data_IF_262745552070
#
_entry.id   IF_262745552070
#
_cell.length_a   1.000
_cell.length_b   1.000
_cell.length_c   1.000
_cell.angle_alpha   90.00
_cell.angle_beta   90.00
_cell.angle_gamma   90.00
#
_symmetry.space_group_name_H-M   'P 1'
#
loop_
_entity.id
_entity.type
_entity.pdbx_description
1 polymer ?
#
# COMPACT_ATOMS: atom_id res chain seq x y z
N UNK A 1 -5.17 -20.01 -0.87
CA UNK A 1 -6.04 -19.98 -0.38
C UNK A 1 -6.84 -19.05 -0.61
N UNK A 2 -7.78 -19.31 -1.01
CA UNK A 2 -8.70 -17.74 -0.98
C UNK A 2 -9.88 -18.10 -0.25
N UNK A 3 -10.40 -16.71 0.27
CA UNK A 3 -11.02 -16.57 1.77
C UNK A 3 -11.80 -15.66 1.86
N UNK A 4 -13.18 -15.17 1.77
CA UNK A 4 -13.97 -13.94 1.73
C UNK A 4 -14.30 -13.87 2.94
N UNK A 5 -13.97 -12.15 3.30
CA UNK A 5 -13.70 -11.49 4.80
C UNK A 5 -13.64 -10.20 4.97
N UNK A 6 -14.71 -9.44 4.64
CA UNK A 6 -15.30 -7.46 5.21
C UNK A 6 -14.25 -7.23 6.15
N UNK A 7 -13.37 -7.87 6.70
CA UNK A 7 -13.14 -6.87 7.79
C UNK A 7 -11.11 -7.13 7.39
N UNK A 8 -10.81 -7.86 6.85
CA UNK A 8 -9.67 -8.43 6.25
C UNK A 8 -9.23 -7.59 4.96
N UNK A 9 -10.09 -7.44 4.06
CA UNK A 9 -9.91 -6.72 2.87
C UNK A 9 -9.81 -5.69 3.14
N UNK A 10 -8.11 -4.80 2.84
CA UNK A 10 -8.50 -3.41 2.96
C UNK A 10 -8.82 -2.52 1.57
N UNK A 11 -9.82 -3.12 1.05
CA UNK A 11 -10.35 -2.54 -0.28
C UNK A 11 -11.19 -3.58 -0.99
N UNK A 12 -11.50 -3.92 -2.27
CA UNK A 12 -11.67 -4.57 -2.87
C UNK A 12 -11.17 -6.42 -2.58
N UNK A 13 -10.11 -6.40 -2.72
CA UNK A 13 -9.06 -7.57 -2.43
C UNK A 13 -7.81 -7.09 -1.54
N UNK A 14 -7.51 -8.25 -0.68
CA UNK A 14 -6.22 -7.93 -0.08
C UNK A 14 -5.13 -9.28 -0.03
N UNK A 15 -4.26 -9.04 -0.33
CA UNK A 15 -3.36 -10.41 0.00
C UNK A 15 -2.66 -10.42 1.57
N UNK A 16 -2.62 -11.39 2.29
CA UNK A 16 -2.13 -11.36 3.59
C UNK A 16 -0.92 -12.23 3.78
N UNK A 17 0.37 -11.48 3.67
CA UNK A 17 1.71 -12.04 3.43
C UNK A 17 2.12 -12.96 4.37
N UNK A 18 2.00 -12.34 5.73
CA UNK A 18 1.46 -13.61 6.67
C UNK A 18 0.88 -14.95 6.64
N UNK A 19 0.04 -15.15 5.77
CA UNK A 19 -0.86 -16.25 5.82
C UNK A 19 -0.69 -16.96 4.69
N UNK A 20 -0.64 -15.88 3.67
CA UNK A 20 -0.15 -16.50 1.96
C UNK A 20 -1.75 -16.92 1.66
N UNK A 21 -2.18 -15.87 1.94
CA UNK A 21 -4.05 -15.81 1.36
C UNK A 21 -4.49 -14.81 1.11
N UNK A 22 -5.36 -14.83 -0.20
CA UNK A 22 -5.90 -14.17 -0.71
C UNK A 22 -7.00 -13.40 -0.30
N UNK A 23 -7.65 -12.72 0.27
CA UNK A 23 -8.91 -11.96 0.89
C UNK A 23 -9.66 -11.39 -0.51
N UNK A 24 -11.16 -11.82 -0.49
CA UNK A 24 -11.64 -11.14 -0.99
C UNK A 24 -12.80 -10.50 -0.09
N UNK A 25 -13.39 -8.85 -0.27
CA UNK A 25 -14.53 -8.50 0.38
C UNK A 25 -15.55 -9.23 -0.28
N UNK A 26 -16.32 -9.48 1.32
CA UNK A 26 -18.03 -10.16 0.84
C UNK A 26 -18.60 -9.23 0.25
N UNK A 27 -18.47 -8.11 0.30
CA UNK A 27 -19.58 -6.78 -0.81
C UNK A 27 -19.17 -6.80 -2.25
N UNK A 28 -17.69 -7.36 -2.54
CA UNK A 28 -17.47 -7.80 -3.79
C UNK A 28 -18.73 -8.94 -4.72
N UNK A 29 -19.06 -9.62 -3.71
CA UNK A 29 -19.77 -10.73 -4.29
C UNK A 29 -21.35 -10.19 -4.37
N UNK A 30 -21.64 -8.75 -4.29
CA UNK A 30 -22.70 -8.63 -4.21
C UNK A 30 -23.02 -7.63 -5.67
N UNK A 31 -21.58 -7.08 -6.07
CA UNK A 31 -21.29 -6.29 -7.39
C UNK A 31 -21.13 -7.47 -8.01
N UNK A 32 -22.23 -7.90 -9.15
CA UNK A 32 -22.05 -8.73 -10.14
C UNK A 32 -20.55 -8.66 -10.97
N UNK A 33 -19.60 -9.42 -11.00
CA UNK A 33 -18.65 -9.62 -11.90
C UNK A 33 -18.55 -9.56 -12.87
N UNK A 34 -19.24 -8.44 -13.46
CA UNK A 34 -19.99 -8.02 -14.78
C UNK A 34 -18.64 -8.49 -15.94
N UNK A 35 -17.36 -7.65 -15.66
CA UNK A 35 -16.21 -7.63 -16.10
C UNK A 35 -15.03 -8.98 -15.83
N UNK A 36 -14.90 -10.17 -16.15
CA UNK A 36 -14.27 -10.63 -16.12
C UNK A 36 -12.99 -10.31 -16.33
N UNK A 37 -12.78 -9.47 -17.20
CA UNK A 37 -10.93 -8.40 -17.26
C UNK A 37 -10.86 -7.85 -16.06
N UNK A 38 -11.27 -6.81 -15.60
CA UNK A 38 -11.36 -6.41 -14.55
C UNK A 38 -10.80 -7.34 -12.91
N UNK A 39 -11.54 -8.10 -12.77
CA UNK A 39 -11.24 -9.07 -11.64
C UNK A 39 -10.25 -9.85 -12.11
N UNK A 40 -9.93 -10.33 -13.22
CA UNK A 40 -8.61 -11.10 -13.69
C UNK A 40 -7.44 -9.71 -12.95
N UNK A 41 -7.60 -8.94 -13.32
CA UNK A 41 -6.59 -7.95 -13.27
C UNK A 41 -6.60 -7.33 -11.91
N UNK A 42 -7.56 -7.45 -11.24
CA UNK A 42 -7.58 -7.47 -9.76
C UNK A 42 -6.67 -9.04 -9.02
N UNK A 43 -7.02 -9.81 -9.17
CA UNK A 43 -6.37 -10.94 -9.01
C UNK A 43 -4.89 -11.26 -8.90
N UNK A 44 -4.61 -10.48 -10.45
CA UNK A 44 -2.79 -10.72 -10.96
C UNK A 44 -2.10 -9.47 -10.24
N UNK A 45 -2.87 -8.10 -9.67
CA UNK A 45 -2.40 -6.88 -8.73
C UNK A 45 -2.15 -7.90 -7.78
N UNK A 46 -2.89 -8.83 -6.69
CA UNK A 46 -2.40 -9.00 -5.42
C UNK A 46 -1.51 -10.30 -5.51
N UNK A 47 -1.71 -11.50 -6.54
CA UNK A 47 -0.44 -11.82 -6.63
C UNK A 47 0.96 -11.14 -7.33
N UNK A 48 1.03 -10.10 -6.97
CA UNK A 48 2.11 -9.07 -7.80
C UNK A 48 2.71 -8.55 -6.10
N UNK A 49 1.73 -8.67 -5.21
CA UNK A 49 2.01 -8.13 -3.63
C UNK A 49 2.64 -9.69 -3.20
N UNK A 50 2.19 -10.88 -3.45
CA UNK A 50 2.77 -11.94 -3.15
C UNK A 50 4.34 -12.43 -3.87
N UNK A 51 4.61 -11.73 -5.06
CA UNK A 51 5.75 -11.85 -6.07
C UNK A 51 6.48 -11.27 -4.90
N UNK A 52 6.12 -9.99 -4.68
CA UNK A 52 7.30 -9.06 -3.61
C UNK A 52 7.39 -8.92 -2.32
N UNK A 53 7.36 -9.97 -1.62
CA UNK A 53 6.97 -10.21 -0.04
C UNK A 53 7.55 -9.50 0.54
N UNK A 54 9.59 -8.96 0.26
CA UNK A 54 10.10 -7.79 1.47
C UNK A 54 9.55 -6.45 1.23
N UNK A 55 8.83 -6.41 0.53
CA UNK A 55 8.77 -4.77 -0.05
C UNK A 55 7.06 -4.33 0.78
N UNK A 56 5.88 -5.43 0.60
CA UNK A 56 4.91 -5.17 1.61
C UNK A 56 5.13 -5.95 3.04
N UNK A 57 6.21 -6.43 3.14
CA UNK A 57 6.46 -6.68 4.83
C UNK A 57 7.50 -5.51 5.24
N UNK A 58 8.55 -4.67 4.24
CA UNK A 58 9.40 -3.64 5.01
C UNK A 58 8.60 -2.46 5.25
N UNK A 59 7.64 -1.74 4.28
CA UNK A 59 6.96 -0.72 4.63
C UNK A 59 6.16 -0.32 6.03
N UNK A 60 5.99 -1.23 6.61
CA UNK A 60 5.15 -1.50 8.62
C UNK A 60 6.27 -0.86 9.10
N UNK A 61 7.58 -1.48 8.93
CA UNK A 61 8.74 -1.47 9.38
C UNK A 61 9.11 0.16 10.07
N UNK A 62 9.06 0.70 8.52
CA UNK A 62 9.78 1.81 8.49
C UNK A 62 9.06 3.08 9.65
N UNK A 63 7.89 2.75 9.42
CA UNK A 63 6.34 3.45 10.48
C UNK A 63 7.29 3.29 12.03
N UNK A 64 7.26 1.57 12.45
CA UNK A 64 7.14 1.81 13.81
C UNK A 64 8.78 2.25 14.33
N UNK A 65 9.77 2.06 13.21
CA UNK A 65 10.39 2.65 13.46
C UNK A 65 10.90 4.02 14.18
N UNK A 66 10.47 5.18 13.38
CA UNK A 66 10.27 6.45 13.41
C UNK A 66 9.47 6.72 14.77
N UNK A 67 7.92 5.88 14.70
CA UNK A 67 7.29 5.90 16.26
C UNK A 67 8.09 5.42 17.34
N UNK A 68 8.77 4.96 17.37
CA UNK A 68 9.47 4.17 18.49
C UNK A 68 10.64 5.13 19.15
N UNK A 69 11.34 5.97 18.16
CA UNK A 69 12.44 7.35 17.86
C UNK A 69 11.75 8.42 18.81
N UNK A 70 10.12 8.72 18.22
CA UNK A 70 9.70 9.65 18.69
C UNK A 70 9.20 9.98 20.43
N UNK A 71 9.10 8.49 20.69
CA UNK A 71 8.03 8.10 21.82
C UNK A 71 9.22 7.98 22.73
N UNK A 72 10.49 7.82 22.15
CA UNK A 72 11.64 7.47 23.33
C UNK A 72 12.10 8.96 23.55
N UNK A 73 12.57 9.79 22.54
CA UNK A 73 12.46 11.12 22.51
C UNK A 73 11.64 12.23 23.64
N UNK A 74 10.26 11.82 23.88
CA UNK A 74 9.32 12.37 24.09
C UNK A 74 9.18 11.62 26.00
N UNK A 75 9.64 10.40 26.12
CA UNK A 75 9.80 9.99 27.42
C UNK A 75 10.87 10.64 28.32
N UNK A 76 12.03 10.89 27.26
CA UNK A 76 13.29 11.17 27.75
C UNK A 76 13.01 12.81 27.96
N UNK A 77 12.28 13.78 27.46
CA UNK A 77 12.16 14.78 27.76
C UNK A 77 10.84 15.04 29.15
N UNK A 78 9.73 14.38 29.54
CA UNK A 78 9.35 14.54 30.28
C UNK A 78 9.91 14.07 31.98
N UNK A 79 11.08 13.34 32.01
CA UNK A 79 11.97 12.80 32.97
C UNK A 79 13.23 13.76 32.98
N UNK A 80 13.66 14.66 32.22
CA UNK A 80 14.77 15.03 32.59
C UNK A 80 14.38 16.71 32.41
N UNK A 81 13.95 17.56 32.81
CA UNK A 81 13.29 18.86 32.74
C UNK A 81 14.11 19.97 33.34
N UNK A 82 15.61 19.45 33.99
CA UNK A 82 16.64 20.08 33.99
C UNK A 82 17.70 20.92 32.80
N UNK A 83 17.50 20.70 31.68
CA UNK A 83 18.26 21.03 30.60
C UNK A 83 17.62 21.03 29.22
N UNK A 84 16.57 22.42 29.55
CA UNK A 84 15.32 22.41 28.31
C UNK A 84 15.76 21.93 27.16
N UNK A 85 17.17 22.54 26.31
CA UNK A 85 17.59 22.46 25.36
C UNK A 85 17.97 20.93 24.58
N UNK A 86 18.58 20.49 25.42
CA UNK A 86 19.00 18.69 24.89
C UNK A 86 17.76 18.23 24.62
N UNK A 87 17.14 17.96 25.64
CA UNK A 87 15.43 17.27 25.27
C UNK A 87 14.59 18.21 24.29
N UNK A 88 14.78 19.62 23.83
CA UNK A 88 14.10 20.46 22.73
C UNK A 88 14.70 19.71 21.43
N UNK A 89 16.31 19.29 21.54
CA UNK A 89 16.66 19.08 20.16
C UNK A 89 16.60 17.61 20.03
N UNK A 90 16.52 16.80 20.69
CA UNK A 90 16.52 15.51 20.38
C UNK A 90 14.47 15.37 20.61
N UNK A 91 13.93 16.11 20.81
CA UNK A 91 12.12 16.17 20.07
C UNK A 91 12.38 16.28 18.82
N UNK A 92 12.86 17.52 18.96
CA UNK A 92 12.89 17.58 16.85
C UNK A 92 13.37 17.11 16.20
N UNK A 93 14.39 16.91 16.44
CA UNK A 93 15.06 15.22 15.63
C UNK A 93 14.52 14.29 16.16
N UNK A 94 13.61 13.70 16.73
CA UNK A 94 12.60 12.38 16.92
C UNK A 94 11.29 12.61 15.62
N UNK A 95 10.86 13.90 15.69
CA UNK A 95 9.96 14.01 14.87
C UNK A 95 9.93 14.44 13.54
N UNK A 96 11.32 14.90 13.01
CA UNK A 96 12.25 15.00 11.95
C UNK A 96 12.50 13.46 10.96
N UNK A 97 12.91 12.28 12.11
CA UNK A 97 12.67 11.02 12.32
C UNK A 97 11.39 10.34 11.73
N UNK A 98 10.58 10.97 12.31
CA UNK A 98 9.29 10.54 12.52
C UNK A 98 8.51 10.67 10.81
N UNK A 99 8.57 11.90 10.40
CA UNK A 99 8.35 12.57 9.72
C UNK A 99 9.02 11.99 8.20
N UNK A 100 10.04 11.82 8.02
CA UNK A 100 10.83 11.03 7.83
C UNK A 100 10.65 9.75 7.17
N UNK A 101 10.55 9.15 8.12
CA UNK A 101 9.99 7.45 8.06
C UNK A 101 8.14 7.36 7.51
N UNK A 102 7.35 8.47 7.95
CA UNK A 102 6.33 8.47 7.27
C UNK A 102 6.14 8.65 5.67
N UNK A 103 7.26 9.55 5.25
CA UNK A 103 7.28 9.88 3.88
C UNK A 103 7.94 8.34 3.38
N UNK A 104 8.99 8.09 3.94
CA UNK A 104 9.46 6.59 3.42
C UNK A 104 8.26 5.44 2.97
N UNK A 105 7.49 5.66 4.18
CA UNK A 105 6.46 4.21 4.47
C UNK A 105 5.33 4.46 3.26
N UNK A 106 5.30 5.96 2.91
CA UNK A 106 4.43 6.52 1.32
C UNK A 106 5.09 6.10 0.61
N UNK A 107 6.32 6.31 0.47
CA UNK A 107 6.65 5.96 -1.04
C UNK A 107 7.15 4.54 -1.66
N UNK A 108 7.38 3.72 0.11
CA UNK A 108 7.35 2.57 -0.27
C UNK A 108 5.48 1.62 -0.55
N UNK A 109 4.90 2.35 -0.06
CA UNK A 109 3.95 1.53 0.16
C UNK A 109 3.46 1.93 -1.71
N UNK A 110 3.47 2.97 -2.07
CA UNK A 110 3.11 3.18 -3.83
C UNK A 110 4.19 2.46 -4.67
N UNK A 111 5.33 2.23 -4.28
CA UNK A 111 6.07 1.44 -5.15
C UNK A 111 5.66 -0.14 -4.84
N UNK A 112 5.31 -0.29 -4.21
CA UNK A 112 4.51 -1.97 -4.05
C UNK A 112 3.49 -1.77 -4.82
N UNK A 113 2.53 -0.85 -5.04
CA UNK A 113 1.32 -0.85 -5.91
C UNK A 113 1.67 -0.72 -7.28
N UNK A 114 2.80 0.06 -7.79
CA UNK A 114 3.11 -0.10 -8.54
C UNK A 114 4.07 -1.56 -8.93
N UNK A 115 4.45 -1.95 -8.40
CA UNK A 115 4.91 -3.42 -8.50
C UNK A 115 3.78 -4.47 -8.67
N UNK A 116 2.81 -4.33 -8.13
CA UNK A 116 1.88 -5.11 -8.44
C UNK A 116 1.37 -5.27 -9.89
N UNK A 117 0.95 -3.82 -9.95
CA UNK A 117 0.48 -3.33 -11.15
C UNK A 117 1.38 -3.88 -12.33
N UNK A 118 2.70 -3.85 -11.96
CA UNK A 118 3.60 -4.14 -13.11
C UNK A 118 3.31 -5.76 -13.64
N UNK A 119 3.42 -6.92 -12.22
CA UNK A 119 2.87 -7.77 -12.16
C UNK A 119 2.13 -8.25 -13.19
N UNK A 120 0.75 -7.22 -12.57
CA UNK A 120 -0.61 -7.81 -13.39
C UNK A 120 -0.31 -7.64 -15.29
N UNK A 121 0.65 -6.43 -15.14
CA UNK A 121 0.84 -6.03 -16.97
C UNK A 121 1.60 -7.39 -16.94
N UNK A 122 2.52 -7.65 -16.45
CA UNK A 122 3.44 -8.70 -17.36
C UNK A 122 3.12 -9.80 -17.67
N UNK A 123 2.02 -10.70 -16.77
CA UNK A 123 1.69 -12.04 -16.95
C UNK A 123 -0.26 -11.42 -16.95
N UNK A 124 -0.86 -10.86 -17.41
CA UNK A 124 -2.06 -10.84 -17.94
C UNK A 124 -2.23 -9.54 -19.13
N UNK A 125 -1.38 -9.25 -19.91
CA UNK A 125 -1.54 -7.95 -20.50
C UNK A 125 -1.67 -6.78 -20.07
N UNK A 126 -1.73 -5.45 -20.10
CA UNK A 126 -2.53 -3.98 -20.54
C UNK A 126 -4.03 -4.34 -20.13
N UNK A 127 -4.39 -4.73 -21.02
CA UNK A 127 -5.99 -4.84 -20.64
C UNK A 127 -6.37 -4.76 -19.51
N UNK A 128 -6.15 -6.40 -19.10
CA UNK A 128 -6.87 -6.55 -17.43
C UNK A 128 -6.24 -5.68 -16.11
N UNK A 129 -4.67 -5.09 -16.56
CA UNK A 129 -4.13 -4.06 -15.84
C UNK A 129 -5.45 -2.85 -15.86
N UNK A 130 -5.52 -2.13 -17.34
CA UNK A 130 -6.31 -1.16 -16.98
C UNK A 130 -7.57 -1.40 -16.73
N UNK A 131 -8.41 -2.28 -16.92
CA UNK A 131 -9.67 -3.12 -16.70
C UNK A 131 -9.71 -2.79 -15.22
N UNK A 132 -8.83 -3.53 -14.65
CA UNK A 132 -8.35 -2.91 -12.91
C UNK A 132 -8.47 -1.81 -12.60
N UNK A 133 -7.86 -0.94 -13.36
CA UNK A 133 -7.55 0.52 -12.82
C UNK A 133 -9.04 1.43 -12.57
N UNK A 134 -9.71 1.22 -14.10
CA UNK A 134 -10.61 1.73 -14.16
C UNK A 134 -11.88 1.00 -13.87
N UNK A 135 -12.26 -0.08 -12.96
CA UNK A 135 -12.83 -0.63 -12.19
C UNK A 135 -12.79 0.20 -10.57
N UNK A 136 -11.47 0.30 -9.77
CA UNK A 136 -11.27 0.70 -8.64
C UNK A 136 -11.92 2.31 -8.58
N UNK A 137 -11.56 2.71 -9.58
CA UNK A 137 -12.20 4.14 -9.97
C UNK A 137 -13.77 4.22 -9.21
N UNK A 138 -14.55 3.51 -9.62
CA UNK A 138 -16.19 3.45 -9.44
C UNK A 138 -16.10 2.67 -8.29
N UNK A 139 -15.49 1.51 -7.60
CA UNK A 139 -16.06 1.26 -6.13
C UNK A 139 -15.36 2.31 -5.39
N UNK A 140 -16.32 2.48 -4.05
CA UNK A 140 -16.15 3.75 -3.07
C UNK A 140 -15.04 3.33 -2.51
N UNK A 141 -14.09 4.40 -2.06
CA UNK A 141 -12.84 4.09 -1.54
C UNK A 141 -13.16 3.59 0.19
N UNK A 142 -13.00 2.50 0.72
CA UNK A 142 -12.81 2.68 2.40
C UNK A 142 -11.68 3.59 2.75
N UNK A 143 -12.53 5.16 3.74
CA UNK A 143 -12.03 6.09 4.06
C UNK A 143 -10.63 5.36 5.12
N UNK A 144 -9.49 6.12 4.48
CA UNK A 144 -7.76 6.36 5.17
C UNK A 144 -7.45 5.49 4.11
N UNK A 145 -7.71 5.00 2.80
CA UNK A 145 -6.51 4.25 2.18
C UNK A 145 -5.70 4.87 1.30
N UNK A 146 -6.21 6.80 0.60
CA UNK A 146 -5.76 7.68 -0.28
C UNK A 146 -4.38 7.84 0.08
N UNK A 147 -3.87 8.02 0.87
CA UNK A 147 -2.78 8.71 1.35
C UNK A 147 -2.02 7.33 0.79
N UNK A 148 -2.00 6.12 1.11
CA UNK A 148 -1.13 5.13 0.73
C UNK A 148 -1.37 4.45 -0.27
N UNK A 149 -2.08 4.74 -1.13
CA UNK A 149 -2.27 4.43 -2.16
C UNK A 149 -1.60 5.17 -3.66
N UNK A 150 -1.20 5.10 -4.39
CA UNK A 150 -0.72 6.02 -5.56
C UNK A 150 -2.17 6.41 -6.20
N UNK A 151 -2.66 7.65 -6.98
CA UNK A 151 -3.32 7.80 -7.45
C UNK A 151 -3.91 7.19 -8.71
N UNK A 152 -5.19 6.61 -9.03
CA UNK A 152 -5.58 5.63 -10.05
C UNK A 152 -4.77 6.24 -11.43
N UNK A 153 -4.93 7.43 -11.73
CA UNK A 153 -4.89 7.70 -13.06
C UNK A 153 -3.19 8.33 -13.08
N UNK A 154 -2.44 7.93 -11.98
CA UNK A 154 -0.58 7.96 -12.39
C UNK A 154 -0.17 6.53 -12.28
N UNK A 155 -1.35 5.51 -11.87
CA UNK A 155 -1.04 4.22 -12.18
C UNK A 155 -0.97 4.09 -13.33
N UNK A 156 -2.20 4.43 -14.02
CA UNK A 156 -3.04 4.02 -15.82
C UNK A 156 -1.58 4.45 -16.17
N UNK A 157 -1.43 5.48 -16.48
CA UNK A 157 0.01 6.61 -17.12
C UNK A 157 1.13 5.74 -17.19
N UNK A 158 1.47 4.88 -15.85
CA UNK A 158 2.75 4.44 -15.58
C UNK A 158 2.52 2.93 -16.71
N UNK A 159 0.85 2.44 -16.72
CA UNK A 159 1.00 1.62 -17.29
C UNK A 159 1.39 1.51 -19.03
N UNK A 160 0.33 2.42 -19.24
CA UNK A 160 0.12 2.79 -20.34
C UNK A 160 1.36 2.98 -21.40
N UNK A 161 2.76 4.10 -20.11
CA UNK A 161 4.31 4.07 -21.17
C UNK A 161 4.58 2.95 -21.35
N UNK A 162 4.93 1.93 -19.95
CA UNK A 162 5.17 0.69 -20.12
C UNK A 162 4.75 0.50 -21.06
N UNK A 163 3.75 -0.13 -21.71
CA UNK A 163 3.26 -1.22 -22.65
C UNK A 163 3.34 0.02 -24.11
N UNK A 164 4.02 1.21 -24.07
CA UNK A 164 4.74 1.83 -25.28
C UNK A 164 6.43 1.48 -25.77
N UNK A 165 6.51 0.73 -24.71
CA UNK A 165 8.52 0.66 -24.57
C UNK A 165 8.32 -0.62 -25.27
N UNK A 166 9.81 -0.82 -25.70
CA UNK A 166 9.93 -1.97 -26.81
C UNK A 166 10.34 -3.22 -25.78
N UNK A 167 9.95 -4.60 -25.89
CA UNK A 167 10.07 -5.13 -25.44
C UNK A 167 11.40 -5.75 -25.10
#
# INVERSE_FOLDING_TARGET
>A
MIAFDSKRASGAAAYHHKRDELVFDLELRAIEIVDTYAFEGLILHELGHRAAPLLTRSRRSVLYFGAAVLFVASWWYLLVPSAPIVPMLLFAFGLFLSMLGLAFFVALSWLCEFRADDYACDHGGIARAAAFLNWIEVVPEREGARWTHPPTLMRYHRQLRRASLPR
#
